data_IF_355604747155
#
_entry.id   IF_355604747155
#
_cell.length_a   1.000
_cell.length_b   1.000
_cell.length_c   1.000
_cell.angle_alpha   90.00
_cell.angle_beta   90.00
_cell.angle_gamma   90.00
#
_symmetry.space_group_name_H-M   'P 1'
#
loop_
_entity.id
_entity.type
_entity.pdbx_description
1 polymer ?
#
# COMPACT_ATOMS: atom_id res chain seq x y z
N UNK A 1 -11.23 4.21 5.39
CA UNK A 1 -10.05 4.57 6.16
C UNK A 1 -9.77 6.64 6.17
N UNK A 2 -9.68 7.01 7.48
CA UNK A 2 -9.18 8.29 7.16
C UNK A 2 -8.22 9.12 8.59
N UNK A 3 -6.74 9.67 8.03
CA UNK A 3 -6.14 9.92 8.41
C UNK A 3 -6.65 10.93 9.60
N UNK A 4 -6.22 10.94 10.70
CA UNK A 4 -6.30 12.72 11.85
C UNK A 4 -5.68 13.21 11.96
N UNK A 5 -4.20 12.51 12.66
CA UNK A 5 -3.07 12.86 12.99
C UNK A 5 -1.76 11.97 13.06
N UNK A 6 -0.73 12.79 12.24
CA UNK A 6 0.53 11.64 12.47
C UNK A 6 2.10 12.71 12.70
N UNK A 7 2.12 12.60 14.28
CA UNK A 7 3.75 12.75 14.37
C UNK A 7 4.91 11.47 13.87
N UNK A 8 5.63 12.14 13.29
CA UNK A 8 6.74 11.79 12.89
C UNK A 8 8.44 11.79 14.22
N UNK A 9 9.15 10.91 14.70
CA UNK A 9 9.75 10.87 15.58
C UNK A 9 9.43 11.62 17.06
N UNK A 10 10.37 11.86 17.71
CA UNK A 10 9.76 12.72 19.18
C UNK A 10 10.74 13.28 19.76
N UNK A 11 10.59 13.91 20.77
CA UNK A 11 11.98 15.01 21.25
C UNK A 11 13.03 14.03 21.82
N UNK A 12 13.50 12.80 21.86
CA UNK A 12 14.49 12.23 22.56
C UNK A 12 15.23 12.20 21.03
N UNK A 13 16.97 12.72 21.60
CA UNK A 13 17.95 12.53 20.81
C UNK A 13 18.22 11.21 20.41
N UNK A 14 17.57 10.68 19.33
CA UNK A 14 17.92 9.04 18.98
C UNK A 14 17.59 8.91 17.73
N UNK A 15 18.68 8.37 16.43
CA UNK A 15 18.46 8.06 15.04
C UNK A 15 17.04 7.10 15.23
N UNK A 16 16.54 6.76 16.20
CA UNK A 16 15.16 5.82 16.00
C UNK A 16 14.14 6.41 16.40
N UNK A 17 14.38 8.08 16.46
CA UNK A 17 13.55 9.07 16.74
C UNK A 17 13.41 10.24 16.19
N UNK A 18 13.90 9.70 14.68
CA UNK A 18 13.60 10.62 13.64
C UNK A 18 13.24 9.72 12.70
N UNK A 19 12.75 10.52 11.60
CA UNK A 19 12.55 9.54 9.88
C UNK A 19 13.61 10.84 9.14
N UNK A 20 14.61 10.74 9.02
CA UNK A 20 15.33 11.56 7.52
C UNK A 20 15.76 12.76 8.46
N UNK A 21 15.22 13.65 7.86
CA UNK A 21 14.79 15.37 8.41
C UNK A 21 13.93 15.30 9.22
N UNK A 22 12.68 14.75 9.70
CA UNK A 22 11.38 14.16 10.15
C UNK A 22 12.16 14.00 11.74
N UNK A 23 11.84 15.00 12.64
CA UNK A 23 12.09 14.93 14.28
C UNK A 23 11.14 15.63 15.10
N UNK A 24 9.96 14.91 15.73
CA UNK A 24 8.99 15.68 16.27
C UNK A 24 8.46 16.31 15.59
N UNK A 25 8.07 15.47 14.31
CA UNK A 25 6.91 16.50 13.52
C UNK A 25 5.61 16.24 13.17
N UNK A 26 4.49 17.02 13.50
CA UNK A 26 2.79 16.84 13.78
C UNK A 26 2.77 17.24 12.26
N UNK A 27 1.66 16.55 11.78
CA UNK A 27 0.70 16.93 10.36
C UNK A 27 -0.67 16.42 11.10
N UNK A 28 -2.17 17.43 11.53
CA UNK A 28 -3.05 17.16 11.40
C UNK A 28 -3.43 17.55 10.12
N UNK A 29 -4.52 15.87 9.86
CA UNK A 29 -4.97 15.93 8.63
C UNK A 29 -6.32 16.82 8.38
N UNK A 30 -6.54 17.03 7.23
CA UNK A 30 -8.05 17.38 7.57
C UNK A 30 -9.56 16.28 7.60
N UNK A 31 -10.23 16.78 8.40
CA UNK A 31 -11.23 16.13 8.87
C UNK A 31 -12.49 16.18 8.06
N UNK A 32 -12.96 17.30 7.14
CA UNK A 32 -13.98 17.51 5.84
C UNK A 32 -13.76 16.59 5.32
N UNK A 33 -12.58 17.13 4.17
CA UNK A 33 -12.05 16.50 3.06
C UNK A 33 -11.66 15.21 2.44
N UNK A 34 -11.64 14.51 1.68
CA UNK A 34 -10.86 12.96 1.28
C UNK A 34 -9.60 13.20 0.96
N UNK A 35 -9.76 14.68 0.47
CA UNK A 35 -8.45 14.32 -0.59
C UNK A 35 -7.55 15.15 0.23
N UNK A 36 -6.07 15.11 0.90
CA UNK A 36 -5.33 16.37 1.63
C UNK A 36 -4.30 16.20 0.75
N UNK A 37 -3.42 17.95 0.39
CA UNK A 37 -2.79 17.96 -0.55
C UNK A 37 -1.69 18.67 0.50
N UNK A 38 -0.52 18.16 0.26
CA UNK A 38 0.97 18.85 1.38
C UNK A 38 1.78 19.43 0.30
N UNK A 39 1.66 20.57 0.71
CA UNK A 39 2.07 21.71 0.30
C UNK A 39 3.54 22.55 1.30
N UNK A 40 4.81 23.12 0.71
CA UNK A 40 6.03 23.42 1.07
C UNK A 40 7.03 23.37 0.23
N UNK A 41 8.27 24.53 0.42
CA UNK A 41 9.46 24.26 0.08
C UNK A 41 9.69 22.78 -0.50
N UNK A 42 11.16 23.00 -1.46
CA UNK A 42 11.54 21.70 -1.83
C UNK A 42 13.21 21.88 -0.69
N UNK A 43 12.96 20.26 0.07
CA UNK A 43 13.86 20.54 1.21
C UNK A 43 12.98 19.87 2.57
N UNK A 44 11.70 20.61 2.53
CA UNK A 44 11.12 20.15 4.13
C UNK A 44 10.77 18.69 4.31
N UNK A 45 10.72 17.89 3.41
CA UNK A 45 10.60 16.68 3.68
C UNK A 45 9.20 16.11 3.42
N UNK A 46 8.57 16.94 2.82
CA UNK A 46 7.09 16.76 2.28
C UNK A 46 6.88 14.92 1.56
N UNK A 47 7.91 14.88 0.51
CA UNK A 47 8.16 13.35 0.37
C UNK A 47 8.49 12.24 1.27
N UNK A 48 9.07 12.91 2.27
CA UNK A 48 9.57 11.78 3.85
C UNK A 48 8.18 11.66 4.23
N UNK A 49 7.15 12.80 4.23
CA UNK A 49 5.99 12.48 5.44
C UNK A 49 5.00 11.28 4.75
N UNK A 50 5.10 11.32 3.58
CA UNK A 50 4.69 10.12 2.36
C UNK A 50 5.10 8.68 2.47
N UNK A 51 7.03 8.77 2.22
CA UNK A 51 7.22 7.53 2.43
C UNK A 51 7.64 7.08 3.94
N UNK A 52 7.01 7.83 5.30
CA UNK A 52 6.93 7.39 6.67
C UNK A 52 5.63 7.00 6.77
N UNK A 53 4.57 7.26 5.80
CA UNK A 53 3.19 6.52 6.41
C UNK A 53 3.13 5.79 5.30
N UNK A 54 3.90 5.56 4.01
CA UNK A 54 4.10 4.39 3.31
C UNK A 54 4.69 3.00 4.14
N UNK A 55 5.81 3.50 5.03
CA UNK A 55 6.62 2.43 5.55
C UNK A 55 5.40 2.23 6.85
N UNK A 56 5.09 2.95 7.69
CA UNK A 56 4.01 2.30 8.45
C UNK A 56 3.02 1.46 8.34
N UNK A 57 2.33 1.81 7.35
CA UNK A 57 1.47 0.79 6.95
C UNK A 57 1.90 -0.58 6.33
N UNK A 58 3.21 -0.42 5.59
CA UNK A 58 3.96 -1.65 4.97
C UNK A 58 3.83 -2.64 6.15
N UNK A 59 4.83 -2.16 7.13
CA UNK A 59 5.37 -2.59 8.14
C UNK A 59 4.18 -3.35 9.18
N UNK A 60 3.02 -2.11 9.52
CA UNK A 60 1.96 -3.09 10.19
C UNK A 60 0.98 -4.06 9.58
N UNK A 61 0.81 -3.62 7.62
CA UNK A 61 0.25 -4.97 6.96
C UNK A 61 1.22 -6.32 7.08
N UNK A 62 2.32 -5.61 6.78
CA UNK A 62 3.43 -7.17 6.87
C UNK A 62 3.45 -7.77 8.12
N UNK A 63 2.79 -7.36 9.21
CA UNK A 63 2.71 -8.03 10.51
C UNK A 63 4.01 -7.28 11.30
N UNK A 64 4.93 -6.92 11.10
CA UNK A 64 6.39 -6.44 11.71
C UNK A 64 5.98 -5.94 13.27
N UNK A 65 6.86 -6.65 13.74
CA UNK A 65 6.28 -6.76 15.49
C UNK A 65 7.81 -5.14 16.20
N UNK A 66 8.60 -4.83 15.34
CA UNK A 66 9.21 -3.41 15.93
C UNK A 66 8.76 -2.65 14.57
N UNK A 67 8.75 -1.52 14.99
CA UNK A 67 8.45 0.03 14.32
C UNK A 67 10.18 0.42 13.95
N UNK A 68 10.27 0.62 12.51
CA UNK A 68 11.27 1.18 11.88
C UNK A 68 11.75 3.10 12.65
N UNK A 69 10.97 3.50 13.30
CA UNK A 69 11.28 4.96 13.70
C UNK A 69 10.00 5.26 14.49
N UNK A 70 10.10 6.27 15.79
CA UNK A 70 9.15 6.62 16.30
C UNK A 70 8.16 7.22 15.93
N UNK A 71 7.13 6.41 15.96
CA UNK A 71 5.78 7.39 15.64
C UNK A 71 4.29 7.71 16.37
N UNK A 72 3.83 8.21 16.15
CA UNK A 72 2.15 8.51 16.88
C UNK A 72 1.41 8.80 15.78
N UNK A 73 0.29 7.44 15.38
CA UNK A 73 -0.79 7.76 14.43
C UNK A 73 -2.12 7.49 14.79
N UNK A 74 -2.69 8.22 14.37
CA UNK A 74 -4.49 8.73 14.55
C UNK A 74 -4.88 8.41 13.49
N UNK A 75 -6.24 7.61 13.23
CA UNK A 75 -7.21 7.42 12.09
C UNK A 75 -8.66 6.28 12.28
N UNK A 76 -9.30 6.73 11.63
CA UNK A 76 -10.94 6.18 11.66
C UNK A 76 -10.47 5.08 10.23
N UNK A 77 -11.25 3.88 10.89
CA UNK A 77 -11.83 2.85 10.21
C UNK A 77 -13.43 2.42 10.31
N UNK A 78 -14.25 2.26 9.39
CA UNK A 78 -15.43 2.02 9.20
C UNK A 78 -16.16 2.40 8.24
N UNK A 79 -17.42 2.37 8.59
CA UNK A 79 -18.72 3.41 7.46
C UNK A 79 -19.51 3.75 8.43
N UNK A 80 -20.38 4.45 8.10
CA UNK A 80 -21.09 5.40 8.61
C UNK A 80 -22.10 4.45 9.81
N UNK A 81 -22.02 3.24 9.76
CA UNK A 81 -22.63 2.22 10.50
C UNK A 81 -21.86 1.77 11.81
N UNK A 82 -20.50 2.12 12.19
CA UNK A 82 -19.62 2.18 12.67
C UNK A 82 -17.93 2.96 12.88
N UNK A 83 -18.01 3.56 12.92
CA UNK A 83 -16.69 4.33 13.09
C UNK A 83 -15.67 3.81 14.40
N UNK A 84 -14.72 3.33 13.98
CA UNK A 84 -13.46 3.02 15.34
C UNK A 84 -12.30 4.77 14.86
N UNK A 85 -11.82 5.00 16.45
CA UNK A 85 -10.31 5.43 15.99
C UNK A 85 -9.69 4.92 16.48
N UNK A 86 -8.59 4.76 16.14
CA UNK A 86 -7.58 3.82 16.06
C UNK A 86 -6.15 5.01 16.37
N UNK A 87 -5.36 4.74 17.72
CA UNK A 87 -4.22 5.29 18.15
C UNK A 87 -3.15 4.59 18.05
N UNK A 88 -2.12 4.35 17.19
CA UNK A 88 -1.15 3.51 17.00
C UNK A 88 0.38 4.39 18.07
N UNK A 89 0.89 4.40 19.12
CA UNK A 89 1.62 5.00 19.55
C UNK A 89 3.46 3.89 19.13
N UNK A 90 4.10 3.88 18.73
CA UNK A 90 5.36 3.32 17.66
C UNK A 90 6.49 3.61 18.59
N UNK A 91 7.09 3.04 19.83
CA UNK A 91 8.94 2.93 19.81
C UNK A 91 9.36 2.63 19.54
N UNK A 92 10.48 2.47 18.73
CA UNK A 92 11.79 1.28 18.77
C UNK A 92 12.20 0.93 20.18
N UNK A 93 12.78 1.91 20.88
CA UNK A 93 13.79 1.63 21.82
C UNK A 93 12.82 0.93 23.52
N UNK A 94 11.57 0.60 22.97
CA UNK A 94 10.60 0.02 24.00
C UNK A 94 10.68 -1.25 23.60
N UNK A 95 11.44 -1.95 24.60
CA UNK A 95 11.84 -3.28 24.92
C UNK A 95 10.63 -4.18 24.86
N UNK A 96 9.59 -3.66 25.55
CA UNK A 96 8.70 -4.67 26.15
C UNK A 96 7.00 -4.87 25.10
N UNK A 97 6.60 -3.36 24.74
CA UNK A 97 5.87 -3.33 24.25
C UNK A 97 6.08 -1.97 23.33
N UNK A 98 6.78 -2.25 21.39
CA UNK A 98 7.24 -1.06 20.88
C UNK A 98 6.41 -0.79 20.07
N UNK A 99 4.86 -1.19 20.41
CA UNK A 99 3.65 -0.50 20.02
C UNK A 99 2.42 -0.68 21.14
N UNK A 100 2.15 0.74 21.52
CA UNK A 100 1.05 0.93 22.20
C UNK A 100 -0.37 1.37 21.61
N UNK A 101 -1.49 0.52 21.05
CA UNK A 101 -2.79 0.83 20.17
C UNK A 101 -3.90 0.84 21.37
N UNK A 102 -4.56 1.43 21.14
CA UNK A 102 -5.68 1.92 21.83
C UNK A 102 -7.17 1.93 20.26
N UNK A 103 -8.17 1.65 20.93
CA UNK A 103 -9.21 1.56 19.96
C UNK A 103 -10.43 2.01 20.64
N UNK A 104 -11.10 3.05 20.14
CA UNK A 104 -12.37 3.36 20.68
C UNK A 104 -13.55 3.62 19.65
N UNK A 105 -14.83 3.45 19.71
CA UNK A 105 -15.95 3.43 19.25
C UNK A 105 -15.89 5.12 19.22
N UNK A 106 -16.97 5.64 18.19
CA UNK A 106 -17.17 7.15 18.02
C UNK A 106 -17.86 7.54 19.49
N UNK A 107 -18.50 6.85 20.01
CA UNK A 107 -19.45 7.15 21.74
C UNK A 107 -17.82 7.66 22.48
N UNK A 108 -17.06 6.26 22.47
CA UNK A 108 -16.16 6.65 23.64
C UNK A 108 -15.08 7.69 22.91
N UNK A 109 -15.26 7.95 21.54
CA UNK A 109 -14.26 8.97 21.33
C UNK A 109 -14.77 10.16 21.70
N UNK A 110 -15.88 10.87 21.85
CA UNK A 110 -16.78 11.77 21.94
C UNK A 110 -16.80 12.05 23.52
N UNK A 111 -16.33 11.00 24.21
CA UNK A 111 -16.26 11.15 25.70
C UNK A 111 -18.02 10.91 26.21
N UNK A 112 -19.23 10.50 25.40
CA UNK A 112 -20.43 9.96 25.37
C UNK A 112 -20.27 8.92 26.47
N UNK A 113 -20.83 9.37 27.75
CA UNK A 113 -21.16 8.18 29.08
C UNK A 113 -19.71 8.50 30.49
N UNK A 114 -19.04 9.36 30.24
CA UNK A 114 -18.25 9.68 31.16
C UNK A 114 -18.81 11.22 31.72
N UNK A 115 -19.66 10.86 32.95
CA UNK A 115 -19.67 11.96 34.12
C UNK A 115 -18.67 13.19 34.26
N UNK A 116 -17.46 13.01 33.86
CA UNK A 116 -16.62 13.92 33.95
C UNK A 116 -17.06 14.94 33.10
N UNK A 117 -17.00 16.22 33.18
CA UNK A 117 -17.27 17.68 32.69
C UNK A 117 -16.01 17.88 31.68
N UNK A 118 -16.48 18.22 30.78
CA UNK A 118 -15.26 18.84 29.64
C UNK A 118 -13.85 19.25 30.49
N UNK A 119 -13.16 18.83 30.48
CA UNK A 119 -11.73 20.20 31.04
C UNK A 119 -11.32 19.64 29.63
N UNK A 120 -10.71 20.85 29.24
CA UNK A 120 -9.43 20.82 28.18
C UNK A 120 -8.56 19.41 28.27
N UNK A 121 -8.89 18.60 28.07
CA UNK A 121 -8.05 17.31 28.10
C UNK A 121 -6.57 17.80 27.41
N UNK A 122 -5.74 17.86 28.09
CA UNK A 122 -4.31 17.89 27.31
C UNK A 122 -3.95 16.80 25.68
N UNK A 123 -3.58 16.61 25.08
CA UNK A 123 -3.77 16.27 23.69
C UNK A 123 -3.37 14.57 24.28
N UNK A 124 -2.34 14.48 25.00
CA UNK A 124 -1.88 13.33 25.43
C UNK A 124 -2.94 12.46 25.87
N UNK A 125 -4.31 12.84 26.76
CA UNK A 125 -5.19 12.22 27.39
C UNK A 125 -5.99 11.69 26.50
N UNK A 126 -6.39 12.86 25.59
CA UNK A 126 -7.84 12.74 24.52
C UNK A 126 -6.61 11.15 23.86
N UNK A 127 -5.51 10.55 23.76
CA UNK A 127 -4.71 9.72 22.85
C UNK A 127 -5.14 8.60 23.32
N UNK A 128 -5.72 8.28 24.66
CA UNK A 128 -5.68 7.21 25.62
C UNK A 128 -6.87 6.59 25.77
N UNK A 129 -8.21 7.62 25.12
CA UNK A 129 -9.69 7.10 24.97
C UNK A 129 -9.63 5.94 24.38
N UNK A 130 -9.74 4.68 24.59
CA UNK A 130 -10.43 3.41 24.35
C UNK A 130 -9.71 2.37 24.83
N UNK A 131 -9.96 1.61 24.15
CA UNK A 131 -9.21 0.22 24.79
C UNK A 131 -7.93 0.04 24.25
N UNK A 132 -7.08 -0.91 25.41
CA UNK A 132 -6.16 -0.62 25.17
C UNK A 132 -5.92 -2.40 24.17
N UNK A 133 -5.37 -2.52 22.85
CA UNK A 133 -5.21 -3.77 21.72
C UNK A 133 -4.08 -4.57 22.08
N UNK A 134 -3.69 -5.63 22.09
CA UNK A 134 -2.47 -6.31 22.11
C UNK A 134 -1.85 -6.47 20.82
N UNK A 135 -0.80 -5.88 19.99
CA UNK A 135 -0.20 -5.88 19.14
C UNK A 135 -0.44 -7.19 18.34
N UNK A 136 -0.98 -8.08 18.40
CA UNK A 136 -1.05 -9.11 17.92
C UNK A 136 -2.80 -9.53 17.55
N UNK A 137 -3.69 -9.20 18.98
CA UNK A 137 -4.74 -9.27 18.48
C UNK A 137 -4.95 -8.39 17.09
N UNK A 138 -4.67 -6.85 17.30
CA UNK A 138 -4.56 -6.01 16.06
C UNK A 138 -4.24 -6.27 14.80
N UNK A 139 -2.87 -7.07 14.96
CA UNK A 139 -2.58 -7.42 13.16
C UNK A 139 -3.50 -8.61 12.54
N UNK A 140 -3.99 -9.69 13.62
CA UNK A 140 -5.00 -10.40 12.99
C UNK A 140 -6.61 -10.37 13.09
N UNK A 141 -6.48 -9.04 13.44
CA UNK A 141 -8.55 -8.28 13.42
C UNK A 141 -8.03 -7.79 11.77
N UNK A 142 -6.71 -7.59 11.09
CA UNK A 142 -6.71 -7.16 10.21
C UNK A 142 -7.49 -6.10 9.12
N UNK A 143 -8.49 -6.14 8.47
CA UNK A 143 -9.41 -5.40 7.76
C UNK A 143 -10.41 -4.60 8.95
N UNK A 144 -10.44 -5.00 10.26
CA UNK A 144 -11.16 -4.29 11.10
C UNK A 144 -10.42 -3.22 11.90
N UNK A 145 -8.68 -2.94 11.36
CA UNK A 145 -8.23 -1.83 12.06
C UNK A 145 -7.35 -1.38 11.31
N UNK A 146 -6.59 -2.34 9.77
CA UNK A 146 -5.98 -1.81 8.82
C UNK A 146 -6.90 -1.63 7.61
N UNK A 147 -6.50 -0.92 6.48
CA UNK A 147 -6.70 -0.68 5.48
C UNK A 147 -6.60 -1.69 4.89
N UNK A 148 -7.65 -2.16 3.65
CA UNK A 148 -7.92 -3.33 2.61
C UNK A 148 -6.97 -2.70 1.74
N UNK A 149 -6.37 -1.88 1.06
CA UNK A 149 -5.59 -1.63 -0.10
C UNK A 149 -4.91 -0.43 0.07
N UNK A 150 -3.54 -0.18 0.19
CA UNK A 150 -2.86 0.94 0.30
C UNK A 150 -2.17 0.75 -1.01
N UNK A 151 -2.63 2.09 -1.79
CA UNK A 151 -1.70 2.43 -3.61
C UNK A 151 -0.93 3.90 -2.71
N UNK A 152 0.33 3.44 -3.56
CA UNK A 152 1.42 4.39 -3.99
C UNK A 152 1.75 4.66 -5.50
N UNK A 153 1.86 6.06 -5.70
CA UNK A 153 2.27 6.33 -6.90
C UNK A 153 3.39 7.37 -6.68
N UNK A 154 4.42 7.63 -7.62
CA UNK A 154 5.52 8.76 -7.72
C UNK A 154 5.91 8.93 -8.85
N UNK A 155 5.57 10.49 -9.56
CA UNK A 155 5.99 10.20 -10.54
C UNK A 155 7.32 10.68 -10.57
N UNK A 156 7.96 11.47 -10.19
CA UNK A 156 9.64 11.29 -9.96
C UNK A 156 10.60 10.11 -10.20
N UNK A 157 11.98 10.54 -10.82
CA UNK A 157 12.59 9.87 -11.57
C UNK A 157 13.74 8.81 -10.20
N UNK A 158 12.98 8.94 -8.54
CA UNK A 158 13.84 8.55 -7.71
C UNK A 158 12.93 7.31 -7.53
N UNK A 159 13.48 5.96 -7.11
CA UNK A 159 13.21 4.52 -7.01
C UNK A 159 12.86 4.42 -5.39
N UNK A 160 12.55 5.11 -4.48
CA UNK A 160 12.69 5.46 -3.25
C UNK A 160 11.36 5.10 -2.59
N UNK A 161 10.46 5.31 -3.53
CA UNK A 161 9.23 5.33 -2.92
C UNK A 161 9.21 3.83 -3.24
N UNK A 162 9.34 3.38 -4.88
CA UNK A 162 9.32 1.79 -4.60
C UNK A 162 10.17 0.91 -3.96
N UNK A 163 11.46 1.39 -3.47
CA UNK A 163 12.11 0.24 -2.73
C UNK A 163 11.29 0.35 -1.10
N UNK A 164 10.41 1.03 -0.58
CA UNK A 164 9.40 0.98 0.42
C UNK A 164 8.33 -0.23 0.47
N UNK A 165 8.41 -0.65 -1.20
CA UNK A 165 7.01 -1.79 -1.39
C UNK A 165 7.93 -2.62 -1.75
N UNK A 166 9.14 -2.66 -2.36
CA UNK A 166 9.68 -3.65 -2.46
C UNK A 166 10.17 -5.31 -1.96
N UNK A 167 10.43 -5.30 -0.73
CA UNK A 167 10.15 -6.25 0.35
C UNK A 167 8.81 -6.78 0.20
N UNK A 168 8.06 -6.16 0.12
CA UNK A 168 6.62 -6.87 0.59
C UNK A 168 5.93 -7.51 -1.56
N UNK A 169 6.67 -6.56 -2.17
CA UNK A 169 6.36 -7.20 -3.25
C UNK A 169 7.09 -8.29 -3.91
N UNK A 170 8.16 -8.10 -3.68
CA UNK A 170 9.45 -9.45 -3.84
C UNK A 170 8.76 -10.80 -3.08
N UNK A 171 8.41 -10.68 -1.89
CA UNK A 171 7.63 -12.22 -0.52
C UNK A 171 6.42 -12.29 -1.87
N UNK A 172 5.36 -11.09 -2.15
CA UNK A 172 4.04 -11.75 -2.65
C UNK A 172 4.51 -12.36 -4.06
N UNK A 173 5.25 -11.92 -4.87
CA UNK A 173 5.78 -12.76 -6.46
C UNK A 173 6.78 -13.81 -5.90
N UNK A 174 7.36 -14.03 -4.70
CA UNK A 174 7.65 -15.62 -4.46
C UNK A 174 6.83 -16.71 -4.30
N UNK A 175 5.71 -16.05 -3.80
CA UNK A 175 4.42 -16.93 -3.25
C UNK A 175 4.02 -17.80 -4.47
N UNK A 176 3.55 -16.38 -5.65
CA UNK A 176 3.12 -16.70 -6.86
C UNK A 176 4.03 -17.52 -7.95
N UNK A 177 5.33 -17.40 -7.50
CA UNK A 177 6.12 -18.26 -8.46
C UNK A 177 6.14 -19.55 -8.05
N UNK A 178 6.20 -19.78 -6.42
CA UNK A 178 5.70 -21.65 -5.86
C UNK A 178 4.42 -22.03 -5.92
N UNK A 179 3.56 -21.30 -6.88
CA UNK A 179 2.07 -21.68 -7.31
C UNK A 179 1.30 -21.54 -5.98
N UNK A 180 1.48 -20.84 -4.94
CA UNK A 180 0.75 -20.21 -3.87
C UNK A 180 0.10 -19.03 -5.15
N UNK A 181 -0.86 -18.82 -4.10
CA UNK A 181 -2.16 -17.58 -4.84
C UNK A 181 -2.11 -17.02 -3.28
N UNK A 182 -2.10 -15.90 -3.28
CA UNK A 182 -1.51 -14.89 -2.08
C UNK A 182 -2.45 -13.68 -2.07
N UNK A 183 -3.59 -14.10 -2.98
CA UNK A 183 -4.65 -13.34 -3.29
C UNK A 183 -4.49 -12.00 -3.45
N UNK A 184 -5.52 -10.82 -3.55
CA UNK A 184 -5.01 -9.67 -4.10
C UNK A 184 -3.80 -8.81 -3.02
N UNK A 185 -3.14 -7.79 -3.84
CA UNK A 185 -1.79 -7.32 -3.17
C UNK A 185 -2.83 -6.39 -2.44
N UNK A 186 -2.76 -5.84 -0.99
CA UNK A 186 -2.70 -5.14 -0.21
C UNK A 186 -2.15 -3.62 -0.20
N UNK A 187 -1.16 -4.16 -0.88
CA UNK A 187 0.31 -3.46 -1.00
C UNK A 187 0.72 -3.03 -2.52
N UNK A 188 0.24 -1.58 -3.09
CA UNK A 188 0.72 -1.62 -4.34
C UNK A 188 1.27 -0.39 -4.57
N UNK A 189 2.11 -0.52 -5.50
CA UNK A 189 3.10 0.81 -6.22
C UNK A 189 2.42 0.96 -7.96
N UNK A 190 1.87 1.54 -7.85
CA UNK A 190 1.32 2.07 -9.48
C UNK A 190 2.94 2.52 -10.51
N UNK A 191 3.20 2.03 -10.97
CA UNK A 191 4.38 2.18 -12.28
C UNK A 191 3.47 2.28 -13.74
N UNK A 192 4.19 2.88 -14.30
CA UNK A 192 3.29 3.58 -15.69
C UNK A 192 3.03 2.06 -16.93
N UNK A 193 3.72 1.27 -16.49
CA UNK A 193 3.23 0.22 -17.32
C UNK A 193 1.67 -0.62 -16.87
N UNK A 194 1.40 -0.53 -15.39
CA UNK A 194 0.41 -0.72 -14.92
C UNK A 194 -0.87 0.35 -15.55
N UNK A 195 -0.78 1.73 -16.23
CA UNK A 195 -1.52 2.40 -17.26
C UNK A 195 -2.03 1.52 -18.63
N UNK A 196 -1.43 0.60 -19.09
CA UNK A 196 -1.69 -0.10 -19.99
C UNK A 196 -3.02 -1.00 -19.51
N UNK A 197 -2.80 -1.69 -18.33
CA UNK A 197 -4.18 -2.57 -18.15
C UNK A 197 -5.19 -2.00 -17.15
N UNK A 198 -4.81 -0.80 -17.16
CA UNK A 198 -6.35 -0.05 -16.41
C UNK A 198 -7.02 0.86 -17.07
N UNK A 199 -6.21 0.84 -18.57
CA UNK A 199 -6.86 1.69 -19.97
C UNK A 199 -7.70 0.38 -20.63
N UNK A 200 -6.56 -0.73 -20.77
CA UNK A 200 -7.23 -2.35 -21.17
C UNK A 200 -8.99 -2.58 -20.31
N UNK A 201 -8.77 -2.02 -19.00
CA UNK A 201 -9.97 -2.40 -18.55
C UNK A 201 -10.86 -1.43 -18.33
N UNK A 202 -10.84 -0.29 -18.85
CA UNK A 202 -11.59 0.61 -19.07
C UNK A 202 -12.33 0.51 -20.18
N UNK A 203 -11.46 0.16 -21.18
CA UNK A 203 -12.35 0.13 -22.09
C UNK A 203 -13.19 -1.25 -22.72
N UNK A 204 -12.84 -1.99 -21.58
CA UNK A 204 -13.84 -3.31 -21.78
C UNK A 204 -15.21 -2.83 -20.71
N UNK A 205 -14.94 -2.52 -19.67
CA UNK A 205 -16.09 -2.15 -18.48
C UNK A 205 -16.42 -0.63 -18.73
N UNK A 206 -17.02 -0.01 -19.51
CA UNK A 206 -17.45 1.08 -19.97
C UNK A 206 -18.82 1.64 -19.19
N UNK A 207 -18.50 2.03 -17.87
CA UNK A 207 -19.23 2.74 -17.35
C UNK A 207 -19.70 4.64 -17.73
N UNK A 208 -20.36 5.12 -17.30
CA UNK A 208 -20.81 6.35 -18.31
C UNK A 208 -19.86 7.26 -17.06
N UNK A 209 -19.16 7.11 -16.09
CA UNK A 209 -17.74 7.78 -15.39
C UNK A 209 -17.04 7.36 -16.13
N UNK A 210 -16.97 6.06 -16.50
CA UNK A 210 -15.48 5.62 -17.49
C UNK A 210 -15.45 6.24 -18.63
N UNK A 211 -16.65 6.24 -18.99
CA UNK A 211 -16.59 7.01 -20.65
C UNK A 211 -16.75 8.42 -20.99
N UNK A 212 -17.40 9.11 -19.69
CA UNK A 212 -16.74 10.58 -19.55
C UNK A 212 -15.17 10.52 -19.19
N UNK A 213 -14.56 9.90 -18.32
CA UNK A 213 -13.26 9.93 -18.06
C UNK A 213 -12.02 9.54 -19.18
N UNK A 214 -12.63 8.83 -20.06
CA UNK A 214 -11.97 8.30 -21.54
C UNK A 214 -11.76 9.50 -22.85
N UNK A 215 -12.52 10.20 -22.72
CA UNK A 215 -13.32 11.15 -23.60
C UNK A 215 -12.56 12.52 -23.08
N UNK A 216 -13.22 13.22 -21.92
CA UNK A 216 -12.74 14.66 -21.36
C UNK A 216 -11.48 14.36 -21.11
N UNK A 217 -10.75 13.50 -20.80
CA UNK A 217 -9.12 13.51 -19.61
C UNK A 217 -8.02 12.51 -20.62
N UNK A 218 -9.13 11.60 -21.33
CA UNK A 218 -7.39 10.96 -21.95
C UNK A 218 -7.83 11.27 -23.51
N UNK A 219 -8.73 12.15 -23.95
CA UNK A 219 -9.59 12.24 -25.45
C UNK A 219 -9.30 10.86 -26.17
N UNK A 220 -9.73 9.93 -25.92
CA UNK A 220 -10.21 8.85 -26.20
C UNK A 220 -11.54 8.18 -26.48
N UNK A 221 -11.81 8.52 -27.85
CA UNK A 221 -13.58 8.20 -28.14
C UNK A 221 -13.75 6.48 -27.47
N UNK A 222 -14.60 6.83 -26.41
CA UNK A 222 -14.62 5.22 -25.89
C UNK A 222 -15.70 4.40 -26.52
N UNK A 223 -16.67 4.61 -27.77
CA UNK A 223 -16.74 3.88 -29.10
C UNK A 223 -15.92 3.53 -30.11
N UNK A 224 -14.77 4.29 -30.46
CA UNK A 224 -13.64 3.59 -31.44
C UNK A 224 -13.18 2.23 -30.72
N UNK A 225 -13.60 1.47 -29.72
CA UNK A 225 -13.01 0.38 -29.45
C UNK A 225 -11.29 0.23 -29.30
N UNK A 226 -11.13 -1.16 -29.08
CA UNK A 226 -9.82 -1.84 -28.96
C UNK A 226 -9.60 -2.68 -30.55
N UNK A 227 -8.82 -2.26 -31.26
CA UNK A 227 -8.44 -3.20 -32.94
C UNK A 227 -7.43 -4.21 -31.79
N UNK A 228 -6.49 -3.56 -31.62
CA UNK A 228 -5.48 -4.85 -31.07
C UNK A 228 -4.83 -5.12 -29.39
N UNK A 229 -4.88 -5.93 -28.91
CA UNK A 229 -3.69 -6.28 -27.83
C UNK A 229 -2.81 -7.18 -27.86
N UNK A 230 -1.30 -6.61 -27.80
CA UNK A 230 -0.21 -7.45 -27.65
C UNK A 230 -0.12 -7.45 -26.30
N UNK A 231 0.62 -8.91 -25.96
CA UNK A 231 0.92 -9.09 -24.71
C UNK A 231 2.12 -10.06 -25.43
N UNK A 232 3.48 -8.91 -24.23
CA UNK A 232 4.52 -9.58 -24.82
C UNK A 232 5.16 -10.27 -23.58
N UNK A 233 5.03 -11.67 -23.43
CA UNK A 233 5.76 -12.75 -22.26
C UNK A 233 7.14 -12.47 -22.54
N UNK A 234 8.13 -12.79 -21.18
CA UNK A 234 9.22 -12.90 -21.36
C UNK A 234 10.01 -13.98 -20.09
N UNK A 235 10.44 -14.79 -20.89
CA UNK A 235 11.31 -15.89 -19.80
C UNK A 235 11.73 -15.06 -18.53
N UNK A 236 11.40 -15.43 -17.24
CA UNK A 236 11.92 -15.34 -16.19
C UNK A 236 13.45 -15.19 -16.36
N UNK A 237 14.47 -14.68 -15.22
CA UNK A 237 15.68 -14.89 -14.91
C UNK A 237 15.77 -16.00 -13.82
N UNK A 238 14.80 -16.77 -13.31
CA UNK A 238 14.88 -17.94 -12.70
C UNK A 238 14.39 -18.68 -13.77
N UNK A 239 14.78 -20.64 -13.01
CA UNK A 239 14.43 -21.93 -13.76
C UNK A 239 13.54 -22.23 -12.61
N UNK A 240 11.87 -22.44 -13.11
CA UNK A 240 11.53 -23.41 -12.79
C UNK A 240 11.73 -24.81 -12.87
N UNK A 241 12.17 -25.82 -11.92
CA UNK A 241 11.71 -27.35 -12.28
C UNK A 241 10.83 -28.17 -11.57
N UNK A 242 9.63 -27.17 -11.42
CA UNK A 242 8.46 -28.37 -11.17
C UNK A 242 7.66 -28.75 -12.53
N UNK A 243 7.62 -30.33 -11.87
CA UNK A 243 7.26 -31.43 -12.55
C UNK A 243 5.48 -30.87 -13.38
N UNK A 244 5.30 -30.06 -12.13
CA UNK A 244 3.63 -29.88 -12.78
C UNK A 244 3.47 -27.96 -13.08
N UNK A 245 4.27 -27.63 -13.33
CA UNK A 245 4.63 -26.71 -14.37
C UNK A 245 4.11 -26.81 -15.83
N UNK A 246 3.67 -25.78 -16.87
CA UNK A 246 3.40 -25.20 -18.12
C UNK A 246 4.94 -25.38 -18.67
N UNK A 247 5.15 -26.51 -19.72
CA UNK A 247 6.42 -26.03 -20.25
C UNK A 247 6.58 -24.74 -21.47
N UNK A 248 5.05 -24.32 -21.67
CA UNK A 248 5.13 -23.47 -22.85
C UNK A 248 5.37 -22.08 -22.66
N UNK A 249 5.08 -21.99 -20.68
CA UNK A 249 5.40 -20.81 -19.66
C UNK A 249 6.67 -20.87 -18.57
N UNK A 250 7.60 -21.27 -19.06
CA UNK A 250 8.88 -21.71 -18.20
C UNK A 250 8.74 -22.13 -16.77
N UNK A 251 7.32 -23.42 -17.36
CA UNK A 251 6.75 -24.16 -15.67
C UNK A 251 5.98 -23.04 -14.79
N UNK A 252 5.82 -21.89 -15.33
CA UNK A 252 4.81 -21.69 -14.35
C UNK A 252 3.26 -21.89 -13.58
N UNK A 253 3.18 -22.01 -12.68
CA UNK A 253 2.27 -23.00 -11.70
C UNK A 253 1.22 -22.20 -11.28
N UNK A 254 0.04 -22.74 -10.46
CA UNK A 254 -0.98 -21.91 -10.12
C UNK A 254 -1.91 -21.03 -10.60
N UNK A 255 -1.86 -20.09 -10.17
CA UNK A 255 -2.65 -18.81 -10.91
C UNK A 255 -2.02 -18.33 -12.15
N UNK A 256 -0.75 -18.17 -12.29
CA UNK A 256 0.34 -17.53 -13.09
C UNK A 256 -0.14 -18.38 -14.28
N UNK A 257 0.05 -19.64 -14.51
CA UNK A 257 -0.09 -20.67 -15.66
C UNK A 257 -1.54 -20.91 -16.16
N UNK A 258 -2.80 -20.82 -15.32
CA UNK A 258 -3.78 -20.85 -15.32
C UNK A 258 -4.44 -19.64 -16.12
N UNK A 259 -3.77 -18.16 -15.98
CA UNK A 259 -3.89 -17.04 -16.18
C UNK A 259 -3.49 -17.43 -17.92
N UNK A 260 -1.83 -17.39 -17.45
CA UNK A 260 -1.28 -17.70 -19.13
C UNK A 260 -1.67 -18.62 -20.39
N UNK A 261 -2.19 -19.89 -19.95
CA UNK A 261 -2.89 -21.13 -20.55
C UNK A 261 -4.40 -20.25 -21.26
N UNK A 262 -5.31 -19.59 -20.35
CA UNK A 262 -6.72 -18.80 -21.01
C UNK A 262 -6.32 -17.85 -21.69
N UNK A 263 -5.10 -17.10 -21.99
CA UNK A 263 -4.79 -15.95 -22.76
C UNK A 263 -4.23 -16.57 -23.74
N UNK A 264 -3.23 -17.44 -23.93
CA UNK A 264 -2.70 -18.58 -25.19
C UNK A 264 -4.24 -19.21 -25.64
N UNK A 265 -5.27 -19.26 -25.30
CA UNK A 265 -6.18 -19.99 -25.43
C UNK A 265 -7.14 -19.19 -26.45
N UNK A 266 -6.82 -17.72 -25.87
CA UNK A 266 -8.18 -16.87 -26.42
C UNK A 266 -7.04 -15.89 -28.11
N UNK A 267 -5.25 -16.31 -27.85
CA UNK A 267 -4.61 -15.42 -28.96
C UNK A 267 -4.99 -15.45 -29.97
N UNK A 268 -5.43 -14.73 -30.83
CA UNK A 268 -5.13 -14.44 -32.37
C UNK A 268 -4.21 -15.82 -33.60
N UNK A 269 -3.03 -15.52 -33.02
CA UNK A 269 -1.59 -15.52 -33.38
C UNK A 269 -0.79 -15.84 -31.72
N UNK A 270 -0.58 -16.82 -31.28
CA UNK A 270 0.33 -17.11 -30.21
C UNK A 270 1.59 -17.16 -31.40
N UNK A 271 3.19 -15.90 -30.94
CA UNK A 271 4.32 -16.12 -31.65
C UNK A 271 5.12 -16.21 -30.66
N UNK A 272 5.87 -17.96 -30.93
CA UNK A 272 6.97 -18.06 -30.29
C UNK A 272 8.81 -17.30 -30.74
N UNK A 273 9.46 -16.45 -29.98
CA UNK A 273 10.45 -16.14 -30.43
C UNK A 273 11.75 -16.58 -29.59
N UNK A 274 12.82 -16.88 -29.86
CA UNK A 274 13.87 -17.49 -29.32
C UNK A 274 14.61 -16.27 -29.54
N UNK A 275 15.06 -15.38 -29.10
CA UNK A 275 16.13 -13.92 -29.11
C UNK A 275 16.93 -14.07 -27.53
N UNK A 276 18.31 -14.09 -27.52
CA UNK A 276 19.06 -13.77 -26.95
C UNK A 276 18.72 -12.06 -26.12
N UNK A 277 18.52 -11.68 -24.62
CA UNK A 277 18.18 -10.26 -24.11
C UNK A 277 19.19 -10.31 -23.41
N UNK A 278 20.44 -9.32 -23.95
CA UNK A 278 20.95 -8.76 -22.68
C UNK A 278 20.03 -7.95 -22.03
N UNK A 279 20.20 -8.42 -20.47
CA UNK A 279 19.58 -7.48 -19.43
C UNK A 279 20.20 -6.59 -18.78
N UNK A 280 21.86 -6.08 -19.04
CA UNK A 280 22.68 -5.21 -18.33
C UNK A 280 23.69 -5.29 -19.20
N UNK A 281 24.31 -3.69 -19.46
CA UNK A 281 25.82 -3.62 -20.03
C UNK A 281 26.63 -4.53 -18.81
N UNK A 282 26.41 -4.61 -17.71
CA UNK A 282 27.41 -4.77 -16.66
C UNK A 282 27.08 -6.26 -16.04
N UNK A 283 26.61 -7.10 -16.40
CA UNK A 283 26.35 -8.71 -16.39
C UNK A 283 26.55 -9.08 -17.65
N UNK A 284 28.01 -9.06 -18.12
CA UNK A 284 28.25 -10.33 -19.08
C UNK A 284 29.15 -11.58 -17.92
N UNK A 285 28.81 -12.53 -17.97
CA UNK A 285 29.15 -13.51 -17.37
C UNK A 285 28.86 -14.76 -18.69
#
# INVERSE_FOLDING_TARGET
>A
MRLDKLTIGSAKDSQTHQFKNLKNVTIDFDQDHWVTVVIGWNGTGKSNVLEALAIIFRDLIGKERKPAFAFKLAYRMGTDEGVRHIHVDADPDRESEPFIIHVATDSEARGEGTLIPFIEVDEAVSALRGKAIKLTAFLNADAEYLPRYVFSYYSGESTRMYEVFSPYLESYDSKLRNGVDPGLKRLFYAMPVHSHFVLLAFMIQQSDVVRAFLDDHLGIDPDDGIESVLFVLRQPPWKSKAPDGDPRFWNARGVVRDFLSRLHDIALAPIEISRQVSTSIWNKK
#
